data_IF_087182433721
#
_entry.id   IF_087182433721
#
_cell.length_a   1.000
_cell.length_b   1.000
_cell.length_c   1.000
_cell.angle_alpha   90.00
_cell.angle_beta   90.00
_cell.angle_gamma   90.00
#
_symmetry.space_group_name_H-M   'P 1'
#
loop_
_entity.id
_entity.type
_entity.pdbx_description
1 polymer ?
#
# COMPACT_ATOMS: atom_id res chain seq x y z
N UNK A 1 -35.63 32.87 76.72
CA UNK A 1 -34.26 32.62 76.85
C UNK A 1 -33.40 33.38 76.58
N UNK A 2 -32.71 34.72 76.15
CA UNK A 2 -31.63 35.01 76.47
C UNK A 2 -30.45 35.53 75.56
N UNK A 3 -30.50 36.60 75.22
CA UNK A 3 -29.34 37.41 75.76
C UNK A 3 -27.95 36.74 75.22
N UNK A 4 -27.25 37.99 74.83
CA UNK A 4 -26.75 39.37 74.35
C UNK A 4 -26.10 39.58 72.94
N UNK A 5 -26.92 40.66 72.56
CA UNK A 5 -26.17 42.43 72.68
C UNK A 5 -24.83 42.28 71.53
N UNK A 6 -24.59 43.08 70.33
CA UNK A 6 -24.98 44.36 70.19
C UNK A 6 -23.46 45.19 70.43
N UNK A 7 -22.76 46.19 68.88
CA UNK A 7 -22.24 47.21 69.11
C UNK A 7 -20.96 46.28 68.18
N UNK A 8 -20.06 47.10 67.46
CA UNK A 8 -19.96 48.36 66.75
C UNK A 8 -18.79 48.05 65.29
N UNK A 9 -19.61 48.29 64.10
CA UNK A 9 -19.12 49.90 63.35
C UNK A 9 -17.80 50.32 63.53
N UNK A 10 -16.95 50.42 62.54
CA UNK A 10 -16.06 51.17 61.85
C UNK A 10 -14.14 50.67 61.57
N UNK A 11 -14.34 51.37 60.24
CA UNK A 11 -12.95 51.25 59.98
C UNK A 11 -12.37 50.63 58.58
N UNK A 12 -13.12 51.15 57.27
CA UNK A 12 -11.51 51.55 56.31
C UNK A 12 -11.17 50.91 55.63
N UNK A 13 -11.20 51.00 54.06
CA UNK A 13 -11.02 52.12 53.12
C UNK A 13 -9.76 51.74 53.12
N UNK A 14 -9.16 51.78 51.94
CA UNK A 14 -7.75 52.00 51.33
C UNK A 14 -6.61 50.72 51.59
N UNK A 15 -5.79 50.20 50.36
CA UNK A 15 -5.30 51.35 49.21
C UNK A 15 -4.75 50.02 48.37
N UNK A 16 -5.09 50.16 46.81
CA UNK A 16 -4.19 50.28 45.81
C UNK A 16 -2.98 50.37 46.02
N UNK A 17 -1.92 49.31 45.49
CA UNK A 17 -0.82 50.50 45.06
C UNK A 17 0.37 50.04 45.53
N UNK A 18 1.37 49.92 44.83
CA UNK A 18 3.07 49.69 45.67
C UNK A 18 3.39 48.19 46.01
N UNK A 19 4.18 47.22 45.47
CA UNK A 19 5.65 48.11 44.65
C UNK A 19 5.70 46.29 43.45
N UNK A 20 6.39 47.25 42.33
CA UNK A 20 7.31 46.53 41.05
C UNK A 20 8.33 47.27 41.70
N UNK A 21 9.45 46.30 41.48
CA UNK A 21 10.95 46.38 40.92
C UNK A 21 11.27 45.68 42.25
N UNK A 22 12.47 44.88 42.42
CA UNK A 22 13.68 44.56 41.64
C UNK A 22 14.13 43.60 41.62
N UNK A 23 15.00 42.45 40.58
CA UNK A 23 15.63 41.50 41.00
C UNK A 23 16.22 40.25 41.33
N UNK A 24 16.63 39.16 40.59
CA UNK A 24 17.10 38.39 40.54
C UNK A 24 17.32 37.13 41.72
N UNK A 25 16.84 35.66 40.79
CA UNK A 25 17.70 34.96 40.71
C UNK A 25 17.16 33.68 40.17
N UNK A 26 17.07 33.12 38.77
CA UNK A 26 16.98 31.62 38.64
C UNK A 26 17.32 30.15 39.24
N UNK A 27 17.46 29.41 39.19
CA UNK A 27 16.71 28.05 37.97
C UNK A 27 16.09 27.32 38.56
N UNK A 28 14.67 26.58 38.37
CA UNK A 28 14.58 25.35 37.64
C UNK A 28 13.54 24.78 37.00
N UNK A 29 13.64 24.81 36.17
CA UNK A 29 12.83 23.96 35.09
C UNK A 29 12.75 22.93 34.89
N UNK A 30 11.62 21.32 35.62
CA UNK A 30 12.02 20.14 35.76
C UNK A 30 11.95 19.61 33.90
N UNK A 31 12.97 19.39 33.06
CA UNK A 31 12.73 18.92 31.77
C UNK A 31 12.29 17.68 32.19
N UNK A 32 11.52 16.87 31.15
CA UNK A 32 11.28 15.77 30.89
C UNK A 32 12.59 14.51 29.96
N UNK A 33 13.56 14.39 30.98
CA UNK A 33 14.50 13.47 30.42
C UNK A 33 14.30 12.18 29.19
N UNK A 34 14.06 12.04 27.75
CA UNK A 34 14.62 10.84 27.01
C UNK A 34 15.14 11.60 25.70
N UNK A 35 15.95 10.77 25.37
CA UNK A 35 17.24 11.19 24.83
C UNK A 35 16.48 11.48 23.46
N UNK A 36 17.30 12.84 22.19
CA UNK A 36 17.45 12.87 21.24
C UNK A 36 19.04 11.71 20.81
N UNK A 37 18.92 10.84 20.19
CA UNK A 37 20.40 10.76 20.23
C UNK A 37 20.18 10.95 18.18
N UNK A 38 20.07 12.09 17.66
CA UNK A 38 20.47 12.84 16.47
C UNK A 38 21.18 14.19 16.89
N UNK A 39 22.81 14.00 17.14
CA UNK A 39 23.24 15.20 17.04
C UNK A 39 24.67 14.45 17.21
N UNK A 40 25.52 13.88 15.98
CA UNK A 40 27.09 14.06 15.68
C UNK A 40 27.75 14.72 15.23
N UNK A 41 28.48 15.90 15.07
CA UNK A 41 28.99 16.90 14.56
C UNK A 41 29.63 16.85 13.16
N UNK A 42 28.95 17.57 12.10
CA UNK A 42 30.28 17.84 10.61
C UNK A 42 29.63 18.95 10.13
N UNK A 43 30.22 20.26 10.18
CA UNK A 43 30.08 21.69 9.83
C UNK A 43 30.59 21.38 8.29
N UNK A 44 30.74 19.91 7.40
CA UNK A 44 30.49 19.83 6.29
C UNK A 44 30.15 18.98 5.30
N UNK A 45 28.89 18.86 6.19
CA UNK A 45 27.61 17.85 5.42
C UNK A 45 26.98 18.50 4.27
N UNK A 46 27.09 18.48 2.66
CA UNK A 46 25.87 18.48 2.20
C UNK A 46 24.33 18.08 2.80
N UNK A 47 23.54 18.43 3.33
CA UNK A 47 22.14 17.97 3.59
C UNK A 47 21.45 16.70 2.91
N UNK A 48 21.76 15.79 3.38
CA UNK A 48 21.39 14.75 2.29
C UNK A 48 20.18 14.67 1.88
N UNK A 49 19.58 14.99 0.69
CA UNK A 49 18.27 15.49 0.61
C UNK A 49 16.98 14.08 0.41
N UNK A 50 15.98 14.20 1.18
CA UNK A 50 15.44 13.00 1.12
C UNK A 50 14.69 12.36 -0.33
N UNK A 51 14.38 11.65 0.08
CA UNK A 51 13.76 10.80 -1.67
C UNK A 51 12.60 11.70 -2.32
N UNK A 52 11.53 11.65 -0.95
CA UNK A 52 10.56 12.95 -1.34
C UNK A 52 10.91 14.31 -2.03
N UNK A 53 12.11 14.79 -1.21
CA UNK A 53 12.71 16.38 -1.62
C UNK A 53 13.02 16.29 -3.17
N UNK A 54 14.29 15.29 -3.59
CA UNK A 54 14.42 14.87 -4.80
C UNK A 54 13.78 14.94 -5.72
N UNK A 55 12.37 14.15 -5.65
CA UNK A 55 11.05 14.00 -6.30
C UNK A 55 10.81 15.32 -6.38
N UNK A 56 10.31 16.24 -5.62
CA UNK A 56 9.78 17.72 -5.73
C UNK A 56 10.76 18.11 -6.64
N UNK A 57 12.08 18.63 -6.50
CA UNK A 57 13.07 19.30 -7.44
C UNK A 57 13.07 18.35 -8.57
N UNK A 58 12.99 17.33 -9.10
CA UNK A 58 12.77 16.36 -10.36
C UNK A 58 11.78 17.06 -10.90
N UNK A 59 9.98 17.26 -10.08
CA UNK A 59 9.06 17.75 -10.48
C UNK A 59 9.23 19.27 -11.31
N UNK A 60 10.42 20.12 -10.81
CA UNK A 60 10.64 21.45 -11.37
C UNK A 60 11.47 21.40 -12.54
N UNK A 61 11.88 20.64 -13.00
CA UNK A 61 13.09 20.05 -14.46
C UNK A 61 12.25 19.34 -15.17
N UNK A 62 11.72 20.35 -16.50
CA UNK A 62 11.11 20.01 -17.99
C UNK A 62 11.62 18.72 -18.08
N UNK A 63 12.54 18.35 -17.71
CA UNK A 63 13.38 17.57 -18.99
C UNK A 63 13.17 15.87 -18.90
N UNK A 64 12.80 16.01 -17.25
CA UNK A 64 12.87 14.60 -16.18
C UNK A 64 11.56 13.95 -17.04
N UNK A 65 11.61 13.20 -18.16
CA UNK A 65 10.37 12.13 -18.79
C UNK A 65 9.72 11.78 -17.51
N UNK A 66 10.48 10.74 -16.75
CA UNK A 66 10.02 9.43 -15.81
C UNK A 66 9.22 10.28 -14.61
N UNK A 67 9.66 11.67 -14.54
CA UNK A 67 9.07 12.51 -13.37
C UNK A 67 7.76 13.35 -13.76
N UNK A 68 7.99 13.59 -14.49
CA UNK A 68 6.75 13.93 -15.96
C UNK A 68 5.38 13.02 -15.88
N UNK A 69 6.25 11.56 -15.92
CA UNK A 69 5.31 10.34 -16.21
C UNK A 69 4.59 10.16 -14.93
N UNK A 70 5.11 10.16 -13.70
CA UNK A 70 4.53 9.91 -12.68
C UNK A 70 4.07 10.84 -11.89
N UNK A 71 3.90 12.82 -12.34
CA UNK A 71 3.05 13.46 -11.93
C UNK A 71 1.68 13.24 -12.25
N UNK A 72 1.66 13.38 -14.52
CA UNK A 72 0.51 13.10 -14.51
C UNK A 72 -0.49 11.45 -14.29
N UNK A 73 0.23 10.85 -13.82
CA UNK A 73 -0.34 9.64 -13.01
C UNK A 73 -0.58 9.79 -11.89
N UNK A 74 0.02 10.94 -10.79
CA UNK A 74 -0.31 11.13 -9.32
C UNK A 74 -1.70 12.44 -9.82
N UNK A 75 -1.77 13.26 -10.81
CA UNK A 75 -2.59 13.93 -11.44
C UNK A 75 -4.14 13.18 -11.69
N UNK A 76 -3.39 12.37 -12.65
CA UNK A 76 -5.04 11.47 -13.10
C UNK A 76 -5.56 10.79 -11.85
N UNK A 77 -5.11 10.06 -10.74
CA UNK A 77 -5.40 9.23 -9.89
C UNK A 77 -6.01 11.00 -8.76
N UNK A 78 -5.75 11.50 -8.42
CA UNK A 78 -6.46 12.76 -7.57
C UNK A 78 -7.27 13.55 -8.16
N UNK A 79 -7.42 13.51 -9.66
CA UNK A 79 -8.58 14.15 -10.46
C UNK A 79 -9.40 13.13 -10.17
N UNK A 80 -9.40 11.33 -10.72
CA UNK A 80 -9.81 10.37 -10.71
C UNK A 80 -10.79 10.64 -8.84
N UNK A 81 -9.85 10.20 -7.94
CA UNK A 81 -10.52 10.21 -6.54
C UNK A 81 -11.48 11.81 -6.07
N UNK A 82 -11.18 12.86 -6.35
CA UNK A 82 -12.18 14.08 -6.32
C UNK A 82 -13.77 13.76 -6.83
N UNK A 83 -13.35 13.14 -8.57
CA UNK A 83 -15.00 12.89 -8.80
C UNK A 83 -15.68 11.75 -7.90
N UNK A 84 -14.63 10.79 -7.45
CA UNK A 84 -15.38 9.41 -7.08
C UNK A 84 -15.84 8.89 -5.90
N UNK A 85 -15.01 9.86 -4.96
CA UNK A 85 -15.14 9.25 -3.84
C UNK A 85 -15.73 10.76 -3.00
N UNK A 86 -17.14 10.63 -2.62
CA UNK A 86 -17.52 11.48 -1.53
C UNK A 86 -17.91 11.61 -0.63
N UNK A 87 -17.63 10.11 -0.03
CA UNK A 87 -18.33 10.15 1.39
C UNK A 87 -16.24 8.87 1.86
N UNK A 88 -15.61 9.27 2.63
CA UNK A 88 -14.63 8.19 3.10
C UNK A 88 -14.54 8.32 4.82
N UNK A 89 -14.50 7.15 5.45
CA UNK A 89 -14.67 6.70 6.66
C UNK A 89 -13.02 6.90 6.73
N UNK A 90 -12.60 7.55 8.15
CA UNK A 90 -11.02 7.81 8.67
C UNK A 90 -10.72 6.09 8.26
N UNK A 91 -9.52 6.01 8.09
CA UNK A 91 -8.08 5.26 8.12
C UNK A 91 -8.43 4.81 9.17
N UNK A 92 -8.45 3.08 9.46
CA UNK A 92 -8.20 2.40 10.73
C UNK A 92 -6.72 1.33 10.13
N UNK A 93 -6.00 1.79 11.47
CA UNK A 93 -4.84 0.64 11.39
C UNK A 93 -4.81 -0.11 10.50
N UNK A 94 -6.03 -1.14 10.38
CA UNK A 94 -6.04 -2.72 9.28
C UNK A 94 -6.37 -1.90 8.08
N UNK A 95 -6.34 -1.01 7.63
CA UNK A 95 -6.41 -0.30 6.27
C UNK A 95 -5.00 0.41 5.79
N UNK A 96 -4.18 0.08 6.45
CA UNK A 96 -2.60 0.02 6.11
C UNK A 96 -1.69 -1.18 6.39
N UNK A 97 -2.06 -1.79 6.44
CA UNK A 97 -0.97 -3.35 6.71
C UNK A 97 -0.73 -3.66 5.47
N UNK A 98 -1.01 -2.87 4.25
CA UNK A 98 -0.73 -3.37 2.90
C UNK A 98 0.80 -2.11 2.91
N UNK A 99 1.01 -1.12 3.75
CA UNK A 99 1.91 -0.35 3.54
C UNK A 99 3.27 -0.47 4.23
N UNK A 100 4.26 -0.91 3.69
CA UNK A 100 5.18 -1.97 3.98
C UNK A 100 6.22 0.00 4.65
N UNK A 101 7.07 0.06 5.53
CA UNK A 101 8.00 0.77 5.99
C UNK A 101 9.27 0.70 5.77
N UNK A 102 9.94 1.19 4.95
CA UNK A 102 11.57 0.96 5.10
C UNK A 102 11.80 2.56 5.87
N UNK A 103 11.85 2.28 7.05
CA UNK A 103 13.00 3.21 7.94
C UNK A 103 14.46 3.96 7.29
N UNK A 104 15.10 3.00 6.77
CA UNK A 104 16.67 2.96 6.23
C UNK A 104 16.71 4.04 5.24
N UNK A 105 15.70 4.18 3.90
CA UNK A 105 15.48 4.94 3.06
C UNK A 105 14.85 5.81 2.94
N UNK A 106 13.48 5.78 3.29
CA UNK A 106 12.48 6.65 3.72
C UNK A 106 11.59 6.46 3.03
N UNK A 107 11.10 5.61 2.83
CA UNK A 107 10.04 4.78 1.73
C UNK A 107 9.19 3.87 2.55
N UNK A 108 7.73 4.58 2.04
CA UNK A 108 6.57 3.63 2.17
C UNK A 108 5.84 3.02 0.85
N UNK A 109 6.03 1.55 0.96
CA UNK A 109 5.66 0.99 0.08
C UNK A 109 4.24 0.45 0.28
N UNK A 110 3.00 0.43 -0.69
CA UNK A 110 1.76 -0.27 -0.64
C UNK A 110 1.76 -1.42 -1.54
N UNK A 111 1.95 -2.37 -0.65
CA UNK A 111 2.42 -4.00 -1.54
C UNK A 111 0.78 -4.76 -2.19
N UNK A 112 0.75 -4.26 -3.50
CA UNK A 112 -0.56 -4.94 -4.22
C UNK A 112 -0.22 -6.50 -4.92
N UNK A 113 -0.10 -7.27 -4.58
CA UNK A 113 0.25 -8.65 -4.96
C UNK A 113 0.00 -8.39 -6.79
N UNK A 114 0.97 -9.05 -7.03
CA UNK A 114 1.15 -9.50 -8.71
C UNK A 114 1.23 -8.30 -9.52
N UNK A 115 0.94 -7.02 -8.60
CA UNK A 115 1.40 -5.36 -9.21
C UNK A 115 2.92 -5.28 -9.07
N UNK A 116 3.49 -5.92 -8.18
CA UNK A 116 5.33 -5.47 -8.61
C UNK A 116 5.67 -6.23 -6.41
N UNK A 117 6.57 -7.30 -6.83
CA UNK A 117 7.01 -7.49 -5.69
C UNK A 117 7.99 -6.95 -4.73
N UNK A 118 8.08 -6.61 -3.56
CA UNK A 118 9.16 -5.84 -2.63
C UNK A 118 10.44 -6.02 -3.30
N UNK A 119 11.37 -5.39 -3.23
CA UNK A 119 12.55 -5.17 -3.42
C UNK A 119 13.45 -5.89 -2.63
N UNK A 120 14.28 -6.67 -2.76
CA UNK A 120 14.98 -7.67 -1.55
C UNK A 120 15.64 -7.13 -1.09
N UNK A 121 15.73 -6.11 0.68
CA UNK A 121 16.75 -5.96 1.27
C UNK A 121 17.75 -7.42 1.52
N UNK A 122 18.55 -7.81 1.02
CA UNK A 122 20.05 -8.98 1.20
C UNK A 122 20.52 -8.94 0.13
N UNK A 123 21.51 -8.14 -0.59
CA UNK A 123 22.36 -8.55 -1.00
C UNK A 123 23.86 -7.65 -0.92
N UNK A 124 24.82 -7.75 -0.19
CA UNK A 124 26.03 -7.12 0.06
C UNK A 124 26.71 -8.96 0.05
N UNK A 125 27.54 -8.92 -1.28
CA UNK A 125 28.50 -10.25 -1.09
C UNK A 125 27.81 -11.06 -1.88
N UNK A 126 27.83 -11.12 -3.41
CA UNK A 126 28.54 -11.90 -4.34
C UNK A 126 28.65 -11.57 -5.92
N UNK A 127 29.84 -11.23 -6.06
CA UNK A 127 30.26 -11.39 -8.05
C UNK A 127 29.52 -12.31 -7.89
N UNK A 128 28.94 -12.14 -9.58
CA UNK A 128 28.84 -13.49 -10.53
C UNK A 128 27.40 -14.36 -10.58
N UNK A 129 27.24 -14.37 -11.66
CA UNK A 129 26.14 -15.64 -11.85
C UNK A 129 24.54 -15.45 -11.56
N UNK A 130 23.72 -14.97 -12.47
CA UNK A 130 22.64 -14.83 -12.65
C UNK A 130 21.20 -14.89 -11.46
N UNK A 131 20.40 -13.72 -11.80
CA UNK A 131 19.26 -13.05 -10.80
C UNK A 131 18.47 -14.44 -10.52
N UNK A 132 18.41 -15.83 -9.97
CA UNK A 132 17.72 -16.58 -9.73
C UNK A 132 16.44 -15.94 -8.95
N UNK A 133 15.53 -16.07 -9.39
CA UNK A 133 13.91 -15.29 -9.02
C UNK A 133 14.38 -16.27 -7.56
N UNK A 134 13.79 -15.48 -6.67
CA UNK A 134 13.16 -16.07 -4.94
C UNK A 134 11.62 -16.47 -5.36
N UNK A 135 11.20 -18.29 -4.68
CA UNK A 135 10.40 -18.20 -4.82
C UNK A 135 9.03 -17.27 -3.93
N UNK A 136 7.74 -17.28 -4.06
CA UNK A 136 6.82 -16.62 -3.51
C UNK A 136 6.49 -16.82 -2.02
N UNK A 137 7.06 -17.41 -1.66
CA UNK A 137 6.67 -18.10 -0.32
C UNK A 137 7.83 -17.56 0.68
N UNK A 138 9.02 -17.79 -0.17
CA UNK A 138 10.73 -16.92 0.71
C UNK A 138 10.39 -15.07 0.09
N UNK A 139 9.56 -14.47 -0.12
CA UNK A 139 9.08 -13.21 0.24
C UNK A 139 8.47 -13.05 1.24
N UNK A 140 8.23 -13.87 2.20
CA UNK A 140 7.13 -14.02 3.63
C UNK A 140 7.54 -14.12 4.52
N UNK A 141 9.18 -14.48 5.13
CA UNK A 141 9.94 -15.01 5.68
C UNK A 141 11.15 -14.21 5.86
N UNK A 142 11.70 -14.57 7.00
CA UNK A 142 12.33 -13.62 8.21
C UNK A 142 12.80 -12.61 7.52
N UNK A 143 12.52 -11.02 8.25
CA UNK A 143 13.47 -9.81 7.52
C UNK A 143 12.51 -9.23 7.36
N UNK A 144 11.04 -9.01 7.55
CA UNK A 144 9.89 -8.46 7.13
C UNK A 144 10.13 -6.72 7.49
N UNK A 145 10.17 -5.84 6.75
CA UNK A 145 9.77 -4.14 6.83
C UNK A 145 8.05 -4.53 7.86
N UNK A 146 8.33 -3.48 8.43
CA UNK A 146 7.25 -3.29 9.29
C UNK A 146 6.04 -2.87 8.80
N UNK A 147 4.57 -3.37 8.90
CA UNK A 147 3.72 -2.48 8.31
C UNK A 147 3.18 -1.23 8.79
N UNK A 148 2.41 -0.29 8.44
CA UNK A 148 2.23 1.33 9.03
C UNK A 148 1.25 1.10 9.97
N UNK A 149 0.37 -0.16 9.43
CA UNK A 149 -0.15 -0.55 10.89
C UNK A 149 0.61 -0.90 12.26
N UNK A 150 1.31 -1.01 12.64
CA UNK A 150 2.09 -1.54 13.64
C UNK A 150 2.84 -0.40 14.31
N UNK A 151 2.55 0.88 13.64
CA UNK A 151 2.96 2.20 14.46
C UNK A 151 2.18 2.88 15.20
N UNK A 152 2.34 3.68 16.11
CA UNK A 152 1.42 4.19 16.75
C UNK A 152 0.70 5.65 15.43
N UNK A 153 -0.49 6.26 15.69
CA UNK A 153 -0.50 7.19 15.14
C UNK A 153 0.11 8.82 15.18
N UNK A 154 0.83 8.96 16.09
CA UNK A 154 1.82 9.94 15.63
C UNK A 154 2.82 9.73 14.84
N UNK A 155 3.51 8.50 15.05
CA UNK A 155 4.31 7.84 14.03
C UNK A 155 3.96 7.57 12.56
N UNK A 156 2.90 7.49 12.26
CA UNK A 156 1.84 7.51 10.92
C UNK A 156 2.30 8.53 10.30
N UNK A 157 1.83 9.59 11.21
CA UNK A 157 1.95 10.68 10.77
C UNK A 157 3.31 11.56 10.10
N UNK A 158 4.09 11.03 11.44
CA UNK A 158 5.24 11.45 11.14
C UNK A 158 5.63 10.90 9.52
N UNK A 159 5.49 9.68 9.24
CA UNK A 159 6.05 9.22 8.14
C UNK A 159 5.45 9.46 6.71
N UNK A 160 4.12 9.26 6.97
CA UNK A 160 3.27 9.55 6.07
C UNK A 160 3.85 11.67 5.44
N UNK A 161 4.51 12.17 6.23
CA UNK A 161 4.98 13.37 5.64
C UNK A 161 5.89 13.77 5.02
N UNK A 162 6.71 12.77 5.74
CA UNK A 162 8.39 12.45 5.39
C UNK A 162 9.19 11.92 4.37
N UNK A 163 8.41 10.59 4.69
CA UNK A 163 9.01 8.96 3.46
C UNK A 163 8.02 9.67 1.90
N UNK A 164 9.00 9.11 0.85
CA UNK A 164 8.66 8.92 -0.66
C UNK A 164 7.15 7.67 -0.21
N UNK A 165 5.93 7.71 -0.90
CA UNK A 165 5.13 6.77 -0.87
C UNK A 165 4.76 6.18 -2.26
N UNK A 166 5.19 4.74 -2.26
CA UNK A 166 4.50 4.25 -4.14
C UNK A 166 3.97 2.98 -3.87
N UNK A 167 3.16 2.64 -5.03
CA UNK A 167 2.84 1.70 -5.17
C UNK A 167 3.04 1.09 -6.47
N UNK A 168 2.84 -0.11 -7.06
CA UNK A 168 2.76 -1.15 -8.09
C UNK A 168 1.54 -1.43 -8.75
N UNK A 169 0.90 -1.07 -9.73
CA UNK A 169 -0.41 -1.59 -10.34
C UNK A 169 -0.25 -3.00 -11.41
N UNK A 170 -0.91 -3.26 -11.63
CA UNK A 170 -1.03 -4.42 -12.83
C UNK A 170 -2.79 -4.23 -12.99
N UNK A 171 -2.71 -3.98 -13.83
CA UNK A 171 -4.25 -4.37 -14.97
C UNK A 171 -4.94 -5.43 -14.59
N UNK A 172 -6.28 -4.75 -14.07
CA UNK A 172 -6.87 -5.93 -12.90
C UNK A 172 -7.23 -7.76 -13.73
N UNK A 173 -7.36 -7.44 -14.75
CA UNK A 173 -7.72 -9.06 -15.34
C UNK A 173 -6.55 -9.48 -15.50
N UNK A 174 -5.03 -9.14 -16.17
CA UNK A 174 -3.79 -9.85 -15.65
C UNK A 174 -4.04 -9.95 -14.62
N UNK A 175 -3.77 -9.25 -13.85
CA UNK A 175 -3.13 -9.51 -12.30
C UNK A 175 -4.23 -10.61 -11.58
N UNK A 176 -5.82 -10.93 -12.32
CA UNK A 176 -6.80 -11.74 -11.44
C UNK A 176 -6.31 -12.92 -12.07
N UNK A 177 -5.62 -13.38 -13.55
CA UNK A 177 -5.61 -14.46 -14.69
C UNK A 177 -4.02 -14.93 -13.86
N UNK A 178 -3.22 -14.18 -13.15
CA UNK A 178 -2.19 -14.16 -12.71
C UNK A 178 -2.33 -15.03 -11.00
N UNK A 179 -3.09 -14.22 -10.33
CA UNK A 179 -3.66 -14.87 -8.98
C UNK A 179 -4.06 -16.43 -9.54
N UNK A 180 -5.15 -16.62 -10.35
CA UNK A 180 -5.96 -18.09 -10.21
C UNK A 180 -4.70 -19.18 -10.63
N UNK A 181 -4.11 -18.66 -11.83
CA UNK A 181 -2.35 -19.52 -12.20
C UNK A 181 -1.60 -20.19 -10.82
N UNK A 182 -1.17 -18.90 -10.05
CA UNK A 182 -0.30 -18.89 -8.99
C UNK A 182 -0.96 -19.40 -7.75
N UNK A 183 -2.21 -19.16 -7.80
CA UNK A 183 -3.09 -19.99 -6.37
C UNK A 183 -3.68 -21.15 -6.66
N UNK A 184 -4.30 -20.99 -7.45
CA UNK A 184 -5.75 -22.72 -8.06
C UNK A 184 -5.04 -23.82 -8.83
N UNK A 185 -4.13 -22.86 -9.98
CA UNK A 185 -4.03 -24.00 -10.95
C UNK A 185 -3.04 -24.74 -10.75
N UNK A 186 -1.70 -24.30 -9.96
CA UNK A 186 -0.63 -24.58 -10.29
C UNK A 186 -0.34 -26.04 -8.66
N UNK A 187 0.44 -26.78 -8.65
CA UNK A 187 0.51 -28.19 -7.87
C UNK A 187 1.03 -28.03 -6.19
N UNK A 188 2.30 -26.96 -6.41
CA UNK A 188 2.43 -26.28 -5.10
C UNK A 188 1.65 -25.38 -4.38
N UNK A 189 0.82 -25.16 -5.06
CA UNK A 189 -0.39 -24.50 -4.15
C UNK A 189 -1.58 -24.99 -3.23
N UNK A 190 -1.04 -25.89 -3.25
CA UNK A 190 -2.20 -26.75 -2.16
C UNK A 190 -2.98 -26.19 -0.81
N UNK A 191 -2.18 -25.74 -0.33
CA UNK A 191 -2.44 -24.82 0.70
C UNK A 191 -3.84 -23.66 0.23
N UNK A 192 -3.52 -23.27 -1.07
CA UNK A 192 -4.74 -22.20 -1.28
C UNK A 192 -5.71 -22.96 -2.29
N UNK A 193 -5.16 -24.14 -2.68
CA UNK A 193 -6.21 -25.58 -3.43
C UNK A 193 -7.30 -25.51 -2.22
N UNK A 194 -6.76 -26.14 -0.88
CA UNK A 194 -7.44 -27.04 0.11
C UNK A 194 -8.49 -25.50 1.09
N UNK A 195 -7.92 -23.90 1.23
CA UNK A 195 -8.75 -23.24 2.10
C UNK A 195 -9.77 -22.34 0.73
N UNK A 196 -9.64 -22.64 -0.44
CA UNK A 196 -10.71 -21.66 -1.47
C UNK A 196 -11.45 -22.64 -2.36
N UNK A 197 -10.22 -23.56 -3.23
CA UNK A 197 -10.38 -24.36 -3.79
C UNK A 197 -11.88 -25.39 -3.34
N UNK A 198 -11.26 -26.02 -2.40
CA UNK A 198 -12.74 -26.72 -1.87
C UNK A 198 -13.74 -25.81 -1.35
N UNK A 199 -13.32 -24.81 -1.45
CA UNK A 199 -14.96 -24.35 -0.80
C UNK A 199 -15.53 -23.66 -2.29
N UNK A 200 -14.90 -23.53 -3.02
CA UNK A 200 -15.21 -23.62 -4.37
C UNK A 200 -16.16 -24.57 -4.97
N UNK A 201 -15.61 -25.51 -4.90
CA UNK A 201 -15.76 -27.08 -4.98
C UNK A 201 -17.07 -26.93 -4.56
N UNK A 202 -17.39 -27.26 -3.44
CA UNK A 202 -18.51 -27.61 -2.09
C UNK A 202 -19.26 -26.43 -2.68
N UNK A 203 -19.41 -25.20 -2.90
CA UNK A 203 -20.38 -24.29 -3.23
C UNK A 203 -21.21 -24.54 -4.93
N UNK A 204 -20.16 -24.97 -5.48
CA UNK A 204 -20.14 -24.79 -7.07
C UNK A 204 -20.19 -26.39 -7.82
N UNK A 205 -20.22 -27.13 -7.08
CA UNK A 205 -20.30 -28.41 -7.62
C UNK A 205 -21.41 -29.47 -6.75
N UNK A 206 -22.27 -29.69 -6.82
CA UNK A 206 -22.98 -30.48 -5.37
C UNK A 206 -22.76 -31.53 -5.64
N UNK A 207 -22.30 -32.65 -6.87
CA UNK A 207 -22.19 -33.62 -7.38
C UNK A 207 -20.33 -34.01 -7.08
N UNK A 208 -19.75 -33.02 -6.42
CA UNK A 208 -18.22 -33.23 -6.78
C UNK A 208 -17.68 -34.63 -6.18
N UNK A 209 -16.55 -35.20 -6.84
CA UNK A 209 -15.89 -36.25 -6.20
C UNK A 209 -15.55 -35.96 -4.84
N UNK A 210 -15.64 -36.64 -3.30
CA UNK A 210 -14.96 -36.85 -2.45
C UNK A 210 -13.14 -36.10 -2.51
N UNK A 211 -12.37 -36.41 -3.39
CA UNK A 211 -11.14 -35.86 -3.69
C UNK A 211 -11.29 -34.22 -3.65
N UNK A 212 -12.04 -34.04 -4.85
CA UNK A 212 -12.03 -32.50 -5.00
C UNK A 212 -12.61 -31.45 -4.18
N UNK A 213 -13.64 -32.25 -3.72
CA UNK A 213 -14.54 -32.00 -2.46
C UNK A 213 -13.78 -31.39 -1.02
N UNK A 214 -12.57 -32.19 -1.06
CA UNK A 214 -11.42 -32.25 0.48
C UNK A 214 -10.24 -31.14 0.01
N UNK A 215 -9.66 -31.46 -1.39
CA UNK A 215 -8.29 -30.90 -1.52
C UNK A 215 -9.03 -29.46 -2.77
N UNK A 216 -9.74 -29.32 -3.58
CA UNK A 216 -9.91 -28.47 -4.54
C UNK A 216 -9.02 -27.95 -5.27
N UNK A 217 -8.30 -28.78 -6.01
CA UNK A 217 -7.38 -28.93 -7.28
C UNK A 217 -7.80 -28.50 -8.39
N UNK A 218 -9.07 -29.19 -8.70
CA UNK A 218 -9.00 -28.96 -9.99
C UNK A 218 -10.39 -27.85 -10.25
N UNK A 219 -10.16 -26.90 -9.35
CA UNK A 219 -11.11 -25.49 -9.64
C UNK A 219 -10.30 -24.96 -11.56
N UNK A 220 -11.22 -24.59 -11.63
CA UNK A 220 -11.71 -24.04 -13.62
C UNK A 220 -11.52 -22.47 -12.80
N UNK A 221 -10.96 -22.00 -14.29
CA UNK A 221 -10.99 -20.27 -14.20
C UNK A 221 -12.82 -19.91 -13.89
N UNK A 222 -13.44 -20.29 -14.62
CA UNK A 222 -14.76 -19.74 -14.63
C UNK A 222 -15.27 -20.01 -13.20
N UNK A 223 -15.21 -20.86 -12.50
CA UNK A 223 -15.64 -21.02 -11.14
C UNK A 223 -15.21 -20.54 -10.22
N UNK A 224 -13.46 -19.86 -10.42
CA UNK A 224 -13.38 -19.42 -9.74
C UNK A 224 -13.66 -18.03 -9.78
N UNK A 225 -13.80 -17.30 -11.05
CA UNK A 225 -14.43 -15.98 -11.52
C UNK A 225 -16.03 -16.06 -11.03
N UNK A 226 -16.91 -16.98 -10.60
CA UNK A 226 -18.42 -17.32 -10.05
C UNK A 226 -18.00 -17.09 -8.67
N UNK A 227 -17.42 -17.97 -8.18
CA UNK A 227 -16.72 -17.59 -7.14
C UNK A 227 -16.53 -16.01 -6.47
N UNK A 228 -15.84 -15.40 -7.10
CA UNK A 228 -15.80 -13.76 -6.68
C UNK A 228 -17.15 -13.21 -7.20
N UNK A 229 -17.89 -13.62 -8.19
CA UNK A 229 -19.01 -12.94 -8.42
C UNK A 229 -20.18 -13.06 -7.50
N UNK A 230 -19.92 -14.11 -6.51
CA UNK A 230 -21.07 -14.97 -5.60
C UNK A 230 -21.33 -14.08 -4.59
N UNK A 231 -22.20 -13.02 -4.27
CA UNK A 231 -22.64 -11.82 -3.32
C UNK A 231 -22.37 -12.98 -1.54
N UNK A 232 -22.32 -14.04 -1.63
CA UNK A 232 -22.07 -14.87 -0.35
C UNK A 232 -20.89 -14.65 -0.36
N UNK A 233 -20.00 -14.52 -1.19
CA UNK A 233 -18.44 -14.52 -0.69
C UNK A 233 -17.63 -13.37 0.07
N UNK A 234 -18.35 -12.23 0.13
CA UNK A 234 -18.16 -10.84 0.64
C UNK A 234 -18.77 -10.88 1.56
N UNK A 235 -19.60 -11.55 1.96
CA UNK A 235 -20.68 -11.77 2.97
C UNK A 235 -19.74 -12.94 4.17
N UNK A 236 -19.24 -13.73 3.48
CA UNK A 236 -18.04 -14.48 4.70
C UNK A 236 -17.09 -14.37 5.33
N UNK A 237 -16.48 -13.51 4.39
CA UNK A 237 -15.09 -13.38 4.48
C UNK A 237 -14.35 -12.03 3.39
N UNK A 238 -13.62 -10.81 3.98
CA UNK A 238 -13.10 -9.85 3.10
C UNK A 238 -12.33 -11.03 1.79
N UNK A 239 -11.96 -10.68 0.89
CA UNK A 239 -11.29 -10.97 -0.30
C UNK A 239 -9.73 -11.40 -0.23
N UNK A 240 -9.45 -12.24 -0.26
CA UNK A 240 -7.85 -13.08 -0.06
C UNK A 240 -7.15 -11.43 -0.89
N UNK A 241 -6.30 -11.17 -0.65
CA UNK A 241 -5.18 -9.64 -1.21
C UNK A 241 -5.08 -10.54 -2.73
N UNK A 242 -4.81 -11.07 -2.66
CA UNK A 242 -4.20 -11.62 -4.20
C UNK A 242 -5.25 -11.57 -5.58
N UNK A 243 -7.00 -11.28 -4.79
CA UNK A 243 -7.65 -10.86 -5.88
C UNK A 243 -9.03 -9.63 -5.47
N UNK A 244 -8.48 -9.09 -4.47
CA UNK A 244 -9.00 -8.15 -3.96
C UNK A 244 -8.91 -6.51 -4.68
N UNK A 245 -9.15 -5.61 -4.84
CA UNK A 245 -9.15 -4.56 -5.79
C UNK A 245 -7.99 -3.33 -5.39
N UNK A 246 -6.63 -3.33 -6.43
CA UNK A 246 -5.93 -2.63 -5.55
C UNK A 246 -6.35 -1.30 -4.89
N UNK A 247 -7.22 -0.48 -5.31
CA UNK A 247 -7.88 0.21 -4.67
C UNK A 247 -8.26 0.34 -3.09
N UNK A 248 -9.07 -0.76 -2.79
CA UNK A 248 -9.54 -1.44 -1.74
C UNK A 248 -7.91 -1.98 -0.70
N UNK A 249 -6.60 -2.45 -1.32
CA UNK A 249 -5.94 -2.50 -0.14
C UNK A 249 -4.79 -1.29 0.17
N UNK A 250 -5.08 -0.30 -1.06
CA UNK A 250 -4.41 0.65 -1.13
C UNK A 250 -4.69 2.02 -0.77
N UNK A 251 -6.01 2.46 -1.19
CA UNK A 251 -7.04 3.30 -0.23
C UNK A 251 -6.11 4.58 -0.99
N UNK A 252 -5.96 4.99 -2.01
CA UNK A 252 -5.12 5.88 -2.97
C UNK A 252 -6.14 7.55 -2.96
N UNK A 253 -7.15 7.24 -2.78
CA UNK A 253 -8.03 8.35 -2.19
C UNK A 253 -8.00 8.87 -1.02
N UNK A 254 -7.20 8.18 0.05
CA UNK A 254 -6.86 8.29 1.67
C UNK A 254 -5.60 8.53 1.70
N UNK A 255 -4.67 7.49 1.04
CA UNK A 255 -3.17 7.90 1.13
C UNK A 255 -2.45 8.83 0.07
N UNK A 256 -1.80 9.57 0.30
CA UNK A 256 -0.88 10.46 -1.20
C UNK A 256 -0.29 9.29 -1.30
N UNK A 257 0.10 9.16 -2.45
CA UNK A 257 1.14 8.34 -3.54
C UNK A 257 1.74 9.53 -4.11
N UNK A 258 3.15 9.29 -4.01
CA UNK A 258 4.17 10.26 -4.11
C UNK A 258 4.88 9.61 -6.17
N UNK A 259 4.08 8.07 -6.12
CA UNK A 259 5.08 7.32 -7.29
C UNK A 259 3.80 6.59 -7.50
N UNK A 260 3.29 6.21 -8.22
CA UNK A 260 2.09 5.31 -8.96
C UNK A 260 3.10 4.67 -9.83
N UNK A 261 3.66 3.44 -9.89
CA UNK A 261 4.05 2.56 -11.09
C UNK A 261 3.19 1.38 -11.68
N UNK A 262 3.66 1.32 -13.20
CA UNK A 262 2.88 0.24 -13.25
C UNK A 262 3.52 -1.13 -13.84
N UNK A 263 3.22 -2.41 -13.84
CA UNK A 263 3.55 -3.54 -13.72
C UNK A 263 4.62 -3.76 -15.37
N UNK A 264 3.60 -2.79 -16.42
CA UNK A 264 4.10 -2.87 -17.71
C UNK A 264 5.59 -2.45 -17.92
N UNK A 265 5.72 -1.08 -16.97
CA UNK A 265 6.68 -0.61 -16.80
C UNK A 265 7.11 -0.38 -15.77
N UNK A 266 7.27 -1.88 -15.23
CA UNK A 266 7.83 -1.96 -13.75
C UNK A 266 9.77 -1.87 -13.64
N UNK A 267 10.68 -2.43 -14.55
CA UNK A 267 11.74 -1.80 -14.59
C UNK A 267 12.04 -1.07 -14.27
N UNK A 268 11.83 0.21 -15.39
CA UNK A 268 11.69 1.98 -15.26
C UNK A 268 11.27 2.83 -14.04
N UNK A 269 10.25 2.00 -13.67
CA UNK A 269 9.11 2.58 -12.23
C UNK A 269 9.96 2.31 -11.03
N UNK A 270 10.85 1.24 -11.07
CA UNK A 270 11.83 0.71 -9.85
C UNK A 270 13.10 1.43 -9.99
N UNK A 271 13.29 1.32 -10.90
CA UNK A 271 14.35 1.84 -10.96
C UNK A 271 14.45 3.16 -10.80
N UNK A 272 13.66 4.62 -10.89
CA UNK A 272 13.38 5.88 -10.61
C UNK A 272 12.94 5.91 -9.03
N UNK A 273 12.43 5.10 -8.61
CA UNK A 273 12.17 4.55 -7.29
C UNK A 273 13.67 4.72 -6.37
N UNK A 274 14.29 3.62 -6.83
CA UNK A 274 15.61 3.29 -5.98
C UNK A 274 16.60 4.30 -6.57
N UNK A 275 16.89 5.25 -7.62
CA UNK A 275 17.05 6.07 -8.03
C UNK A 275 17.11 7.46 -6.52
N UNK A 276 15.61 7.92 -6.28
CA UNK A 276 15.12 8.79 -5.57
C UNK A 276 15.74 8.50 -3.83
N UNK A 277 15.45 6.92 -3.72
CA UNK A 277 16.07 6.37 -1.85
C UNK A 277 17.38 6.68 -2.11
N UNK A 278 18.47 6.69 -3.12
CA UNK A 278 19.76 6.46 -3.38
C UNK A 278 20.67 5.17 -3.32
N UNK A 279 19.59 4.46 -3.52
CA UNK A 279 19.74 2.83 -3.73
C UNK A 279 19.98 1.79 -4.80
N UNK A 280 20.81 2.73 -5.98
CA UNK A 280 20.60 2.41 -7.20
C UNK A 280 21.13 0.64 -7.33
N UNK A 281 22.05 0.46 -6.51
CA UNK A 281 22.64 -0.82 -6.88
C UNK A 281 21.69 -2.09 -6.24
N UNK A 282 20.37 -1.40 -5.77
CA UNK A 282 19.23 -2.50 -6.10
C UNK A 282 18.47 -2.84 -7.14
N UNK A 283 17.56 -3.79 -6.83
CA UNK A 283 17.03 -4.30 -8.30
C UNK A 283 15.68 -4.56 -7.38
N UNK A 284 14.25 -4.38 -8.47
CA UNK A 284 13.16 -4.86 -8.32
C UNK A 284 13.21 -6.14 -8.83
N UNK A 285 13.12 -7.80 -8.17
CA UNK A 285 12.94 -8.49 -9.32
C UNK A 285 12.03 -8.57 -10.13
N UNK A 286 12.05 -8.03 -11.70
CA UNK A 286 10.95 -8.09 -12.47
C UNK A 286 10.56 -9.22 -13.12
N UNK A 287 9.35 -9.65 -13.75
CA UNK A 287 9.29 -10.49 -14.22
C UNK A 287 10.19 -11.38 -15.20
N UNK A 288 9.98 -12.89 -15.43
CA UNK A 288 11.00 -13.06 -16.21
C UNK A 288 11.53 -13.26 -17.61
N UNK A 289 12.67 -12.45 -18.18
CA UNK A 289 12.54 -12.22 -19.20
C UNK A 289 13.03 -13.38 -20.22
N UNK A 290 12.34 -13.58 -21.36
CA UNK A 290 12.20 -12.22 -22.56
C UNK A 290 10.72 -12.16 -22.20
N UNK A 291 9.66 -12.91 -21.96
CA UNK A 291 8.12 -12.89 -22.03
C UNK A 291 7.59 -11.93 -20.41
N UNK A 292 8.17 -12.03 -19.94
CA UNK A 292 7.37 -11.47 -18.45
C UNK A 292 5.92 -11.05 -18.83
N UNK A 293 5.79 -9.86 -19.20
CA UNK A 293 4.48 -9.02 -19.35
C UNK A 293 3.59 -9.47 -20.66
N UNK A 294 4.50 -10.44 -21.65
CA UNK A 294 3.65 -10.25 -22.91
C UNK A 294 2.85 -11.42 -22.29
N UNK A 295 3.41 -12.79 -21.59
CA UNK A 295 3.02 -14.19 -21.20
C UNK A 295 1.97 -13.89 -20.31
N UNK A 296 2.34 -12.56 -20.11
CA UNK A 296 1.20 -12.21 -18.58
C UNK A 296 -0.46 -11.97 -19.35
N UNK A 297 -0.47 -11.31 -20.19
CA UNK A 297 -1.12 -10.84 -21.08
C UNK A 297 -1.61 -11.92 -22.20
N UNK A 298 -1.13 -12.90 -22.32
CA UNK A 298 -1.42 -13.79 -23.38
C UNK A 298 -2.41 -15.31 -22.22
N UNK A 299 -2.26 -14.90 -21.23
CA UNK A 299 -2.30 -15.68 -20.27
C UNK A 299 -3.61 -15.32 -19.98
N UNK A 300 -3.81 -14.24 -19.73
CA UNK A 300 -5.36 -13.65 -19.41
C UNK A 300 -6.17 -13.98 -20.53
N UNK A 301 -5.72 -13.43 -22.09
CA UNK A 301 -5.87 -13.56 -22.82
C UNK A 301 -6.85 -14.98 -23.68
N UNK A 302 -5.85 -16.03 -23.14
CA UNK A 302 -6.43 -17.47 -23.19
C UNK A 302 -7.58 -18.03 -21.89
N UNK A 303 -7.49 -17.40 -20.78
CA UNK A 303 -8.31 -17.52 -19.99
C UNK A 303 -9.81 -17.07 -20.13
N UNK A 304 -9.52 -15.24 -20.18
CA UNK A 304 -10.70 -14.99 -20.57
C UNK A 304 -11.24 -15.40 -22.12
N UNK A 305 -11.11 -15.78 -23.20
CA UNK A 305 -11.48 -16.41 -24.29
C UNK A 305 -12.92 -17.07 -24.09
N UNK A 306 -13.38 -18.00 -23.42
CA UNK A 306 -14.04 -18.99 -22.77
C UNK A 306 -14.81 -18.64 -21.93
N UNK A 307 -14.93 -17.51 -21.09
CA UNK A 307 -16.03 -17.05 -20.44
C UNK A 307 -17.17 -15.87 -21.34
N UNK A 308 -18.15 -16.02 -20.49
CA UNK A 308 -19.51 -15.65 -20.89
C UNK A 308 -19.01 -13.70 -20.77
N UNK A 309 -19.68 -13.19 -21.87
CA UNK A 309 -19.84 -11.49 -21.74
C UNK A 309 -20.41 -10.68 -20.36
N UNK A 310 -21.45 -11.92 -20.11
CA UNK A 310 -22.17 -11.72 -18.68
C UNK A 310 -21.05 -11.78 -17.83
N UNK A 311 -20.53 -12.33 -17.14
CA UNK A 311 -19.35 -12.55 -16.55
C UNK A 311 -18.17 -12.02 -16.48
N UNK A 312 -17.73 -11.34 -18.04
CA UNK A 312 -16.73 -10.51 -17.99
C UNK A 312 -17.23 -9.33 -17.42
N UNK A 313 -18.69 -8.79 -17.95
CA UNK A 313 -19.16 -7.57 -17.72
C UNK A 313 -19.35 -7.02 -15.74
N UNK A 314 -19.84 -8.24 -15.63
CA UNK A 314 -19.91 -8.39 -13.87
C UNK A 314 -18.76 -7.98 -13.13
N UNK A 315 -17.37 -8.68 -14.07
CA UNK A 315 -16.24 -8.74 -13.24
C UNK A 315 -15.30 -7.28 -13.45
N UNK A 316 -16.13 -6.64 -14.60
CA UNK A 316 -15.60 -5.44 -15.12
C UNK A 316 -16.40 -4.56 -14.02
N UNK A 317 -17.32 -4.42 -13.73
CA UNK A 317 -18.10 -3.46 -12.67
C UNK A 317 -17.51 -4.00 -11.31
N UNK A 318 -17.00 -5.07 -10.82
CA UNK A 318 -16.31 -5.27 -9.50
C UNK A 318 -14.71 -4.54 -9.33
N UNK A 319 -14.02 -4.77 -10.63
CA UNK A 319 -12.32 -3.86 -10.87
C UNK A 319 -12.47 -2.42 -11.10
N UNK A 320 -13.67 -1.74 -11.88
CA UNK A 320 -13.99 -0.71 -12.26
C UNK A 320 -13.11 0.42 -11.59
N UNK A 321 -13.30 0.49 -10.31
CA UNK A 321 -12.67 1.98 -9.71
C UNK A 321 -10.96 1.48 -9.54
N UNK A 322 -10.73 0.45 -10.07
CA UNK A 322 -9.14 0.43 -10.32
C UNK A 322 -8.46 0.23 -11.83
N UNK A 323 -9.63 0.06 -12.61
CA UNK A 323 -9.29 0.67 -14.30
C UNK A 323 -9.38 2.19 -13.95
N UNK A 324 -10.50 2.88 -13.68
CA UNK A 324 -10.48 4.49 -13.49
C UNK A 324 -9.33 4.78 -12.67
N UNK A 325 -9.05 4.82 -11.61
CA UNK A 325 -7.88 5.24 -10.57
C UNK A 325 -6.67 5.07 -11.19
N UNK A 326 -5.81 3.90 -11.63
CA UNK A 326 -4.92 3.92 -11.99
C UNK A 326 -4.59 4.10 -13.80
N UNK A 327 -5.58 4.69 -14.41
CA UNK A 327 -5.67 5.29 -15.97
C UNK A 327 -5.53 3.73 -16.64
N UNK A 328 -6.00 2.82 -17.12
CA UNK A 328 -6.27 1.55 -17.33
C UNK A 328 -7.17 1.29 -18.62
N UNK A 329 -6.89 1.37 -19.56
CA UNK A 329 -7.87 1.36 -20.96
C UNK A 329 -8.80 -0.39 -20.91
N UNK A 330 -9.92 -0.63 -20.75
CA UNK A 330 -10.61 -1.68 -20.86
C UNK A 330 -10.00 -2.67 -22.02
N UNK A 331 -9.53 -3.96 -21.51
CA UNK A 331 -8.70 -4.72 -22.56
C UNK A 331 -9.25 -5.10 -23.75
N UNK A 332 -8.85 -5.16 -24.80
CA UNK A 332 -9.45 -5.48 -26.14
C UNK A 332 -10.21 -7.05 -26.36
N UNK A 333 -9.69 -7.89 -25.60
CA UNK A 333 -9.94 -9.29 -25.56
C UNK A 333 -11.47 -9.93 -24.71
N UNK A 334 -12.12 -7.94 -24.07
CA UNK A 334 -12.96 -8.72 -23.38
C UNK A 334 -13.76 -8.48 -24.59
N UNK A 335 -15.16 -9.14 -24.37
CA UNK A 335 -16.60 -8.96 -24.41
C UNK A 335 -17.67 -8.11 -23.55
N UNK A 336 -17.56 -6.97 -23.61
CA UNK A 336 -18.61 -6.17 -22.87
C UNK A 336 -19.46 -6.07 -23.54
N UNK A 337 -20.28 -5.77 -24.63
CA UNK A 337 -21.32 -5.61 -25.53
C UNK A 337 -21.73 -7.17 -26.15
#
# INVERSE_FOLDING_TARGET
>A
MGRRCWRQRVLAAACLGAALLLLCAAPRTLRPVFGNRALGSSWLGRERRSPLQKLYDLDQDPRSTLAEVHRQRRDLLSSACSRHTRRQRLLQPEDLRHVLVDDAHGLLYCYVPKGGRAPTGKRVAKPAATPRAIPAHEAHAPGRLPSLADFSPAEINQRLRAYLTFLFVREPFERLASAYRNKLARPYSAAFQRRYGARIVQRLRPRALPDARARGHDVRFAEFLAYLLDPRTRRDEPFNEHWERAHALCHPCRLRYDVVGKFETLAEDAAFVLGLAGAPDLSFPGPPRPRGTAASRDLAVRLFRDISPFYQRRLFDLYKMDFLLFNYSTPSYLRLH
#
